data_IF_363456969458
#
_entry.id   IF_363456969458
#
_cell.length_a   1.000
_cell.length_b   1.000
_cell.length_c   1.000
_cell.angle_alpha   90.00
_cell.angle_beta   90.00
_cell.angle_gamma   90.00
#
_symmetry.space_group_name_H-M   'P 1'
#
loop_
_entity.id
_entity.type
_entity.pdbx_description
1 polymer ?
#
# COMPACT_ATOMS: atom_id res chain seq x y z
N UNK A 1 8.53 -11.74 -1.61
CA UNK A 1 9.41 -12.49 -1.83
C UNK A 1 9.83 -13.94 -0.55
N UNK A 2 9.75 -13.28 0.43
CA UNK A 2 9.91 -14.77 1.25
C UNK A 2 8.44 -15.89 1.64
N UNK A 3 7.67 -15.36 0.96
CA UNK A 3 6.48 -16.34 0.83
C UNK A 3 7.30 -16.79 -0.19
N UNK A 4 7.17 -16.74 -1.12
CA UNK A 4 7.33 -17.38 -2.38
C UNK A 4 8.82 -18.56 -2.11
N UNK A 5 9.66 -17.65 -1.53
CA UNK A 5 10.92 -18.26 -1.48
C UNK A 5 10.78 -19.91 -0.60
N UNK A 6 10.02 -19.31 0.61
CA UNK A 6 10.14 -20.50 1.47
C UNK A 6 8.68 -21.67 1.17
N UNK A 7 7.68 -21.48 -0.08
CA UNK A 7 6.78 -22.56 -0.61
C UNK A 7 5.27 -21.77 0.05
N UNK A 8 5.80 -20.86 0.67
CA UNK A 8 3.85 -20.42 1.58
C UNK A 8 3.05 -19.96 1.01
N UNK A 9 1.92 -20.24 0.66
CA UNK A 9 0.74 -19.85 -0.06
C UNK A 9 0.08 -18.60 0.52
N UNK A 10 -0.20 -17.27 -0.26
CA UNK A 10 -0.54 -16.25 0.31
C UNK A 10 -1.93 -16.45 0.29
N UNK A 11 -2.61 -15.93 1.21
CA UNK A 11 -4.34 -16.03 1.39
C UNK A 11 -4.65 -14.43 0.74
N UNK A 12 -6.07 -14.78 0.28
CA UNK A 12 -6.77 -13.41 -0.32
C UNK A 12 -6.70 -12.21 0.67
N UNK A 13 -6.62 -12.67 1.85
CA UNK A 13 -7.03 -10.84 2.73
C UNK A 13 -5.15 -10.62 3.16
N UNK A 14 -4.14 -11.58 3.22
CA UNK A 14 -2.98 -11.10 3.05
C UNK A 14 -2.55 -10.53 2.39
N UNK A 15 -2.66 -11.14 0.55
CA UNK A 15 -2.54 -10.37 -0.41
C UNK A 15 -2.86 -9.65 -0.36
N UNK A 16 -4.40 -9.29 -0.07
CA UNK A 16 -4.79 -7.36 0.14
C UNK A 16 -4.03 -6.35 1.20
N UNK A 17 -3.99 -6.79 2.27
CA UNK A 17 -3.06 -5.94 2.86
C UNK A 17 -1.92 -5.77 2.02
N UNK A 18 -1.50 -6.68 2.23
CA UNK A 18 0.28 -6.50 1.28
C UNK A 18 0.22 -5.53 -0.08
N UNK A 19 -0.78 -5.48 -0.91
CA UNK A 19 -1.43 -4.71 -2.00
C UNK A 19 -1.34 -3.27 -1.74
N UNK A 20 -2.19 -3.11 -0.20
CA UNK A 20 -2.69 -1.93 0.31
C UNK A 20 -1.05 -0.88 0.49
N UNK A 21 0.00 -1.85 1.39
CA UNK A 21 1.44 -1.77 2.17
C UNK A 21 2.01 -1.08 0.56
N UNK A 22 2.16 -1.80 -0.68
CA UNK A 22 3.04 -1.24 -1.99
C UNK A 22 2.26 -0.09 -2.60
N UNK A 23 0.96 0.06 -2.35
CA UNK A 23 0.27 1.46 -2.74
C UNK A 23 0.23 2.47 -2.07
N UNK A 24 0.57 1.77 -0.68
CA UNK A 24 0.75 3.46 0.20
C UNK A 24 1.54 4.12 0.02
N UNK A 25 3.02 3.27 -0.04
CA UNK A 25 4.11 4.02 0.00
C UNK A 25 4.48 4.05 -1.20
N UNK A 26 4.35 3.45 -2.56
CA UNK A 26 4.52 4.19 -3.47
C UNK A 26 3.54 5.22 -4.01
N UNK A 27 2.25 5.40 -3.19
CA UNK A 27 1.83 6.64 -3.81
C UNK A 27 0.69 6.26 -5.37
N UNK A 28 0.84 4.43 -5.14
CA UNK A 28 -0.03 4.22 -6.23
C UNK A 28 0.74 4.39 -7.87
N UNK A 29 2.12 3.88 -7.64
CA UNK A 29 3.06 3.64 -8.14
C UNK A 29 3.69 4.91 -9.27
N UNK A 30 3.66 6.54 -7.87
CA UNK A 30 3.68 7.62 -8.62
C UNK A 30 5.11 7.93 -8.06
N UNK A 31 5.53 7.41 -6.64
CA UNK A 31 6.95 7.57 -5.38
C UNK A 31 8.20 7.41 -6.15
N UNK A 32 8.82 8.55 -6.61
CA UNK A 32 10.46 8.01 -7.00
C UNK A 32 10.86 6.64 -6.22
N UNK A 33 10.36 6.34 -5.16
CA UNK A 33 11.14 5.38 -4.50
C UNK A 33 10.44 3.89 -4.88
N UNK A 34 9.37 3.70 -6.28
CA UNK A 34 8.50 2.78 -6.52
C UNK A 34 9.77 1.98 -8.21
N UNK A 35 9.48 0.77 -7.44
CA UNK A 35 10.71 0.21 -8.48
C UNK A 35 9.81 -0.75 -9.14
N UNK A 36 10.44 -1.46 -9.92
CA UNK A 36 9.47 -2.53 -11.12
C UNK A 36 9.48 -4.03 -10.68
N UNK A 37 10.16 -4.32 -9.17
CA UNK A 37 9.80 -5.07 -8.53
C UNK A 37 8.35 -4.95 -7.59
N UNK A 38 8.08 -4.10 -7.12
CA UNK A 38 6.94 -3.18 -6.70
C UNK A 38 5.45 -3.79 -7.60
N UNK A 39 5.81 -2.80 -8.64
CA UNK A 39 4.58 -2.63 -9.64
C UNK A 39 4.46 -4.56 -9.98
N UNK A 40 5.44 -5.49 -10.08
CA UNK A 40 5.47 -6.66 -10.50
C UNK A 40 4.53 -7.46 -9.13
N UNK A 41 5.26 -7.02 -7.77
CA UNK A 41 4.78 -7.75 -6.67
C UNK A 41 2.87 -7.08 -6.50
N UNK A 42 2.58 -5.82 -6.62
CA UNK A 42 0.88 -5.35 -6.60
C UNK A 42 0.30 -6.40 -7.55
N UNK A 43 1.09 -6.27 -8.84
CA UNK A 43 -0.03 -7.21 -10.06
C UNK A 43 -0.37 -8.40 -9.42
N UNK A 44 0.28 -9.20 -8.93
CA UNK A 44 0.24 -10.53 -8.43
C UNK A 44 -0.65 -10.36 -7.27
N UNK A 45 -0.34 -9.37 -6.62
CA UNK A 45 -1.11 -9.62 -4.85
C UNK A 45 -2.42 -9.24 -5.44
N UNK A 46 -3.13 -8.12 -6.22
CA UNK A 46 -4.32 -7.97 -6.47
C UNK A 46 -4.44 -8.89 -7.52
N UNK A 47 -3.94 -9.62 -8.34
CA UNK A 47 -4.73 -10.95 -8.41
C UNK A 47 -5.42 -12.25 -7.69
N UNK A 48 -4.13 -12.61 -6.58
CA UNK A 48 -4.76 -13.30 -5.25
C UNK A 48 -5.66 -12.35 -4.74
N UNK A 49 -5.79 -11.52 -4.22
CA UNK A 49 -7.16 -10.43 -3.80
C UNK A 49 -8.66 -10.07 -4.29
N UNK A 50 -8.02 -10.23 -5.56
CA UNK A 50 -9.39 -10.38 -6.60
C UNK A 50 -9.80 -9.12 -6.83
N UNK A 51 -9.19 -8.06 -6.57
CA UNK A 51 -8.87 -6.77 -6.84
C UNK A 51 -8.72 -5.89 -8.15
N UNK A 52 -8.85 -4.57 -8.51
CA UNK A 52 -8.41 -3.95 -9.68
C UNK A 52 -7.47 -3.04 -9.01
N UNK A 53 -6.20 -3.03 -8.86
CA UNK A 53 -5.48 -2.40 -8.29
C UNK A 53 -5.75 -0.61 -8.17
N UNK A 54 -5.97 -0.02 -9.41
CA UNK A 54 -5.75 1.40 -10.02
C UNK A 54 -7.45 1.83 -8.91
N UNK A 55 -8.57 1.26 -9.10
CA UNK A 55 -9.73 1.18 -8.47
C UNK A 55 -9.61 1.48 -6.88
N UNK A 56 -9.56 0.69 -6.85
CA UNK A 56 -9.19 0.03 -5.03
C UNK A 56 -7.81 0.85 -4.25
N UNK A 57 -6.80 1.32 -5.43
CA UNK A 57 -6.05 2.28 -4.59
C UNK A 57 -6.35 3.38 -4.80
N UNK A 58 -6.87 4.06 -5.31
CA UNK A 58 -7.80 5.26 -5.71
C UNK A 58 -8.16 5.79 -4.23
N UNK A 59 -9.31 4.72 -4.35
CA UNK A 59 -10.33 4.85 -3.16
C UNK A 59 -9.62 4.72 -1.55
N UNK A 60 -8.14 3.87 -1.66
CA UNK A 60 -7.52 3.59 -0.60
C UNK A 60 -6.87 5.11 -0.23
N UNK A 61 -6.30 5.37 -1.06
CA UNK A 61 -5.81 7.31 -0.86
C UNK A 61 -6.65 8.01 -0.94
N UNK A 62 -8.09 8.10 -1.70
CA UNK A 62 -8.69 9.36 -0.79
C UNK A 62 -9.14 8.90 0.53
N UNK A 63 -9.24 7.88 0.80
CA UNK A 63 -9.84 7.55 2.67
C UNK A 63 -8.57 8.01 3.41
N UNK A 64 -7.57 7.69 2.95
CA UNK A 64 -6.16 8.43 4.19
C UNK A 64 -6.25 9.90 3.47
N UNK A 65 -6.40 10.46 2.93
CA UNK A 65 -6.25 12.45 1.98
C UNK A 65 -7.19 12.57 3.12
N UNK A 66 -8.05 12.12 3.86
CA UNK A 66 -9.65 13.02 4.51
C UNK A 66 -8.79 13.37 5.72
N UNK A 67 -9.04 14.88 5.79
CA UNK A 67 -7.98 15.69 6.81
C UNK A 67 -9.52 16.27 7.47
N UNK A 68 -10.38 16.08 7.03
CA UNK A 68 -11.67 17.35 7.55
C UNK A 68 -12.35 16.83 9.09
N UNK A 69 -12.24 15.95 9.85
CA UNK A 69 -12.22 15.90 10.91
C UNK A 69 -10.84 15.63 12.14
N UNK A 70 -9.52 16.10 11.50
CA UNK A 70 -8.41 15.90 11.90
C UNK A 70 -7.72 17.45 12.53
N UNK A 71 -7.51 17.10 14.06
CA UNK A 71 -6.64 18.54 14.55
C UNK A 71 -4.85 18.71 13.97
N UNK A 72 -4.90 20.14 14.28
CA UNK A 72 -3.67 20.42 14.03
C UNK A 72 -2.23 19.86 14.62
N UNK A 73 -2.66 19.37 15.89
CA UNK A 73 -0.92 18.16 16.64
C UNK A 73 -1.62 17.01 15.63
N UNK A 74 -2.95 16.38 15.21
CA UNK A 74 -2.92 15.09 14.33
C UNK A 74 -2.55 15.28 13.41
N UNK A 75 -2.07 16.36 12.81
CA UNK A 75 -2.05 16.20 11.22
C UNK A 75 -0.29 16.31 11.36
N UNK A 76 0.13 16.97 12.22
CA UNK A 76 1.64 17.15 12.50
C UNK A 76 2.25 15.64 13.08
N UNK A 77 1.47 14.53 13.55
CA UNK A 77 2.34 13.48 14.13
C UNK A 77 1.65 12.63 13.63
N UNK A 78 0.48 11.81 12.63
CA UNK A 78 0.11 11.30 11.66
C UNK A 78 1.23 10.31 10.91
N UNK A 79 1.99 11.20 10.51
CA UNK A 79 3.38 10.26 9.81
C UNK A 79 4.46 11.14 9.86
N UNK A 80 4.82 11.52 11.18
CA UNK A 80 6.04 11.93 11.85
C UNK A 80 7.52 10.96 12.02
N UNK A 81 8.55 11.47 11.86
CA UNK A 81 9.29 10.49 12.08
C UNK A 81 10.95 10.96 12.75
N UNK A 82 11.02 10.40 13.41
CA UNK A 82 12.70 11.50 13.75
C UNK A 82 14.50 11.19 13.67
N UNK A 83 14.69 11.68 13.15
CA UNK A 83 16.21 11.51 12.18
C UNK A 83 17.32 12.52 13.72
N UNK A 84 18.54 12.13 13.06
CA UNK A 84 19.55 12.00 14.41
C UNK A 84 20.71 12.37 12.76
#
# INVERSE_FOLDING_TARGET
>A
KLYKENGVEIKKDIAGLMLSAIISDSLLFKSPTCTEEDVKAAKELAAIAGVDADSYGLDMLKAGADLSAKTIPQLLSLDAKEFT
#
